data_IF_785150972100
#
_entry.id   IF_785150972100
#
_cell.length_a   1.000
_cell.length_b   1.000
_cell.length_c   1.000
_cell.angle_alpha   90.00
_cell.angle_beta   90.00
_cell.angle_gamma   90.00
#
_symmetry.space_group_name_H-M   'P 1'
#
loop_
_entity.id
_entity.type
_entity.pdbx_description
1 polymer ?
#
# COMPACT_ATOMS: atom_id res chain seq x y z
N UNK A 1 11.97 19.00 32.91
CA UNK A 1 12.74 18.33 31.69
C UNK A 1 11.65 17.48 30.58
N UNK A 2 11.38 18.37 30.20
CA UNK A 2 10.70 18.34 28.47
C UNK A 2 11.57 19.08 27.58
N UNK A 3 11.47 18.13 26.20
CA UNK A 3 11.08 18.59 24.78
C UNK A 3 12.39 17.26 24.22
N UNK A 4 11.16 16.48 23.35
CA UNK A 4 10.47 16.10 22.29
C UNK A 4 11.32 16.09 21.00
N UNK A 5 10.70 15.25 20.39
CA UNK A 5 11.02 15.07 18.68
C UNK A 5 12.73 14.85 18.09
N UNK A 6 12.04 13.49 17.75
CA UNK A 6 12.65 13.31 16.13
C UNK A 6 11.41 12.20 15.33
N UNK A 7 10.77 13.32 14.68
CA UNK A 7 9.48 12.96 13.90
C UNK A 7 10.13 12.98 12.67
N UNK A 8 10.39 11.76 11.88
CA UNK A 8 10.82 12.08 10.46
C UNK A 8 9.79 11.15 9.72
N UNK A 9 8.45 11.73 9.93
CA UNK A 9 7.63 11.14 9.01
C UNK A 9 7.62 11.72 7.45
N UNK A 10 7.89 11.50 6.62
CA UNK A 10 7.39 11.75 4.98
C UNK A 10 8.32 11.52 3.75
N UNK A 11 8.04 11.21 2.89
CA UNK A 11 8.12 11.87 1.78
C UNK A 11 7.05 11.68 0.87
N UNK A 12 5.29 11.62 1.59
CA UNK A 12 4.45 11.80 0.75
C UNK A 12 3.83 13.56 0.08
N UNK A 13 3.92 13.80 -0.93
CA UNK A 13 3.50 14.74 -1.37
C UNK A 13 2.26 15.54 -0.66
N UNK A 14 2.43 16.47 0.20
CA UNK A 14 1.18 16.70 1.26
C UNK A 14 -0.48 16.74 0.82
N UNK A 15 -0.99 16.35 1.19
CA UNK A 15 -2.26 16.06 0.83
C UNK A 15 -3.33 16.67 2.12
N UNK A 16 -4.24 17.63 1.73
CA UNK A 16 -5.28 18.30 2.89
C UNK A 16 -6.17 17.31 3.68
N UNK A 17 -6.76 17.68 4.30
CA UNK A 17 -7.53 17.04 5.21
C UNK A 17 -8.59 16.95 4.68
N UNK A 18 -9.06 17.42 3.79
CA UNK A 18 -10.48 17.29 3.04
C UNK A 18 -10.25 16.09 2.20
N UNK A 19 -9.03 15.39 1.69
CA UNK A 19 -8.98 14.85 0.29
C UNK A 19 -9.40 13.11 0.94
N UNK A 20 -9.02 13.31 2.13
CA UNK A 20 -9.46 11.50 2.89
C UNK A 20 -10.50 10.89 3.03
N UNK A 21 -10.99 9.96 2.06
CA UNK A 21 -11.84 8.91 1.94
C UNK A 21 -12.52 8.60 3.14
N UNK A 22 -13.22 8.77 3.90
CA UNK A 22 -13.75 7.94 4.55
C UNK A 22 -15.22 7.32 4.36
N UNK A 23 -15.59 5.95 4.42
CA UNK A 23 -16.44 4.96 4.15
C UNK A 23 -16.49 3.59 4.50
N UNK A 24 -17.41 3.36 5.40
CA UNK A 24 -17.46 1.89 5.41
C UNK A 24 -18.95 2.15 3.73
N UNK A 25 -19.33 0.92 3.18
CA UNK A 25 -20.40 0.60 2.13
C UNK A 25 -19.99 2.00 0.94
N UNK A 26 -19.12 2.76 0.78
CA UNK A 26 -18.79 3.35 -0.53
C UNK A 26 -18.00 2.73 -1.53
N UNK A 27 -18.55 2.31 -2.76
CA UNK A 27 -18.19 2.20 -4.48
C UNK A 27 -16.61 3.07 -4.17
N UNK A 28 -15.75 2.13 -4.13
CA UNK A 28 -14.44 2.82 -4.96
C UNK A 28 -13.57 2.03 -6.27
N UNK A 29 -13.42 3.25 -7.02
CA UNK A 29 -13.56 2.11 -8.78
C UNK A 29 -12.03 2.84 -8.90
N UNK A 30 -11.44 1.40 -9.11
CA UNK A 30 -9.92 0.83 -10.06
C UNK A 30 -9.84 0.60 -11.31
N UNK A 31 -8.76 1.01 -11.90
CA UNK A 31 -8.51 0.06 -13.19
C UNK A 31 -7.09 -0.32 -13.51
N UNK A 32 -6.70 -0.83 -13.94
CA UNK A 32 -5.71 -1.62 -14.49
C UNK A 32 -4.87 -1.07 -15.86
N UNK A 33 -3.98 -0.90 -15.55
CA UNK A 33 -3.00 -0.08 -16.78
C UNK A 33 -2.60 -1.85 -17.73
N UNK A 34 -2.52 -1.19 -18.93
CA UNK A 34 -1.69 -2.32 -19.21
C UNK A 34 -0.59 -2.81 -19.29
N UNK A 35 0.42 -2.49 -17.96
CA UNK A 35 1.51 -3.26 -17.07
C UNK A 35 1.03 -4.42 -16.85
N UNK A 36 -0.09 -4.15 -16.41
CA UNK A 36 -0.34 -5.05 -15.50
C UNK A 36 -1.22 -6.63 -15.97
N UNK A 37 -0.40 -7.68 -15.96
CA UNK A 37 -0.81 -9.11 -16.66
C UNK A 37 -2.11 -9.14 -16.04
N UNK A 38 -3.08 -10.19 -17.23
CA UNK A 38 -4.88 -11.07 -16.43
C UNK A 38 -4.21 -11.89 -15.33
N UNK A 39 -3.55 -12.41 -15.38
CA UNK A 39 -2.70 -13.29 -14.28
C UNK A 39 -2.98 -12.60 -12.94
N UNK A 40 -1.88 -11.55 -13.21
CA UNK A 40 -1.63 -10.78 -11.72
C UNK A 40 -2.89 -9.69 -11.71
N UNK A 41 -4.19 -9.67 -12.57
CA UNK A 41 -4.89 -8.48 -11.98
C UNK A 41 -6.01 -9.78 -11.32
N UNK A 42 -5.88 -11.29 -11.93
CA UNK A 42 -6.81 -11.84 -11.31
C UNK A 42 -6.25 -11.78 -9.51
N UNK A 43 -5.11 -12.27 -9.30
CA UNK A 43 -4.54 -12.44 -7.64
C UNK A 43 -5.05 -10.78 -7.29
N UNK A 44 -5.17 -9.61 -7.85
CA UNK A 44 -5.15 -8.31 -7.16
C UNK A 44 -6.89 -8.54 -6.86
N UNK A 45 -7.54 -8.57 -7.69
CA UNK A 45 -9.07 -8.84 -7.81
C UNK A 45 -9.72 -9.54 -6.64
N UNK A 46 -8.71 -10.94 -6.55
CA UNK A 46 -8.76 -11.66 -5.29
C UNK A 46 -8.91 -11.14 -4.05
N UNK A 47 -7.57 -10.31 -3.65
CA UNK A 47 -6.83 -9.31 -2.33
C UNK A 47 -7.99 -8.78 -2.30
N UNK A 48 -8.33 -7.63 -3.25
CA UNK A 48 -9.56 -6.65 -2.92
C UNK A 48 -10.69 -7.15 -2.70
N UNK A 49 -11.30 -8.62 -2.97
CA UNK A 49 -12.58 -8.89 -2.60
C UNK A 49 -11.94 -9.78 -1.20
N UNK A 50 -11.13 -9.68 -0.56
CA UNK A 50 -11.42 -10.35 0.81
C UNK A 50 -12.03 -9.49 2.08
N UNK A 51 -12.64 -10.27 2.82
CA UNK A 51 -13.49 -9.61 3.51
C UNK A 51 -12.68 -8.76 4.48
N UNK A 52 -11.40 -9.40 5.21
CA UNK A 52 -10.17 -8.57 5.94
C UNK A 52 -9.93 -7.58 5.60
N UNK A 53 -9.79 -7.12 4.33
CA UNK A 53 -9.81 -6.05 3.81
C UNK A 53 -10.42 -4.44 4.11
N UNK A 54 -10.18 -2.93 3.53
CA UNK A 54 -10.80 -2.31 4.01
C UNK A 54 -12.40 -2.40 3.05
N UNK A 55 -12.94 -1.57 4.06
CA UNK A 55 -14.80 -1.68 3.84
C UNK A 55 -15.12 -0.79 3.07
N UNK A 56 -14.63 -1.09 1.79
CA UNK A 56 -14.81 -0.80 0.23
C UNK A 56 -15.89 -1.52 -0.20
N UNK A 57 -16.42 -0.87 -1.26
CA UNK A 57 -16.84 -2.08 -2.78
C UNK A 57 -15.89 -1.64 -3.51
N UNK A 58 -14.81 -2.47 -4.11
CA UNK A 58 -13.94 -2.12 -5.17
C UNK A 58 -14.95 -2.51 -6.52
N UNK A 59 -14.54 -1.28 -7.53
CA UNK A 59 -15.29 -2.13 -8.78
C UNK A 59 -14.66 -1.24 -9.49
N UNK A 60 -14.02 -2.63 -10.72
CA UNK A 60 -13.13 -2.30 -11.81
C UNK A 60 -14.45 -2.13 -13.09
N UNK A 61 -13.73 -0.54 -13.41
CA UNK A 61 -13.97 0.09 -14.31
C UNK A 61 -13.12 0.46 -15.35
N UNK A 62 -13.67 1.01 -16.70
CA UNK A 62 -12.72 1.26 -17.70
C UNK A 62 -12.75 2.69 -18.14
N UNK A 63 -13.50 3.51 -17.55
CA UNK A 63 -13.27 5.25 -17.61
C UNK A 63 -13.80 5.42 -16.04
N UNK A 64 -13.04 6.63 -16.46
CA UNK A 64 -13.46 7.59 -14.86
C UNK A 64 -12.74 6.68 -13.72
N UNK A 65 -11.95 6.11 -13.33
CA UNK A 65 -11.60 5.33 -11.69
C UNK A 65 -11.17 6.43 -10.83
N UNK A 66 -11.57 5.99 -9.82
CA UNK A 66 -10.71 6.74 -8.48
C UNK A 66 -9.27 6.38 -8.36
N UNK A 67 -8.39 5.11 -8.82
CA UNK A 67 -7.12 4.66 -8.81
C UNK A 67 -7.16 3.88 -9.85
N UNK A 68 -5.95 4.73 -10.44
CA UNK A 68 -5.08 3.10 -11.52
C UNK A 68 -3.90 2.77 -11.02
N UNK A 69 -4.00 1.22 -11.18
CA UNK A 69 -3.06 0.64 -10.48
C UNK A 69 -1.88 -0.14 -12.05
N UNK A 70 -0.41 0.43 -11.74
CA UNK A 70 0.38 0.22 -12.67
C UNK A 70 1.38 -0.56 -12.19
N UNK A 71 1.92 -1.72 -13.08
CA UNK A 71 3.13 -2.29 -12.24
C UNK A 71 4.83 -1.99 -12.97
N UNK A 72 5.54 -1.88 -12.19
CA UNK A 72 6.90 -0.79 -13.03
C UNK A 72 7.99 -1.74 -12.70
N UNK A 73 9.33 -1.70 -13.44
CA UNK A 73 10.61 -2.22 -13.16
C UNK A 73 10.62 -1.58 -12.08
N UNK A 74 11.65 -1.45 -10.86
CA UNK A 74 12.23 -0.63 -10.12
C UNK A 74 13.34 0.12 -10.54
N UNK A 75 13.62 0.55 -11.80
CA UNK A 75 14.59 0.91 -12.14
C UNK A 75 13.70 2.27 -12.94
N UNK A 76 12.73 1.96 -13.41
CA UNK A 76 11.56 3.04 -13.43
C UNK A 76 10.85 3.69 -12.40
N UNK A 77 10.83 2.98 -11.22
CA UNK A 77 10.39 3.73 -10.34
C UNK A 77 10.96 4.58 -10.08
N UNK A 78 12.30 4.05 -9.54
CA UNK A 78 13.36 5.22 -8.80
C UNK A 78 13.99 6.61 -10.05
N UNK A 79 13.73 6.14 -11.48
CA UNK A 79 14.24 7.39 -12.11
C UNK A 79 12.88 8.37 -12.39
N UNK A 80 11.67 7.58 -11.75
CA UNK A 80 10.78 8.70 -12.09
C UNK A 80 10.26 9.57 -10.95
N UNK A 81 10.91 8.64 -9.49
CA UNK A 81 10.05 9.79 -8.66
C UNK A 81 12.30 9.97 -7.73
N UNK A 82 12.73 8.97 -7.31
CA UNK A 82 13.91 9.24 -6.85
C UNK A 82 14.80 7.93 -6.44
N UNK A 83 15.86 8.02 -5.55
CA UNK A 83 16.45 7.20 -4.92
C UNK A 83 15.87 6.25 -3.83
N UNK A 84 15.18 7.39 -2.88
CA UNK A 84 14.45 7.20 -1.63
C UNK A 84 13.28 6.14 -1.84
N UNK A 85 12.80 5.64 -3.15
CA UNK A 85 11.39 4.94 -3.54
C UNK A 85 11.85 3.35 -4.07
N UNK A 86 13.68 3.04 -4.25
CA UNK A 86 14.22 2.35 -4.21
C UNK A 86 13.65 1.34 -3.54
N UNK A 87 13.63 0.00 -4.08
CA UNK A 87 12.59 -1.36 -3.52
C UNK A 87 11.52 -1.27 -3.10
N UNK A 88 10.06 0.02 -3.35
CA UNK A 88 9.13 0.57 -3.03
C UNK A 88 8.47 0.25 -4.27
N UNK A 89 7.12 -0.08 -3.63
CA UNK A 89 6.12 0.38 -4.42
C UNK A 89 5.52 1.60 -4.04
N UNK A 90 4.25 2.64 -4.69
CA UNK A 90 4.51 3.62 -4.40
C UNK A 90 2.83 3.75 -4.80
N UNK A 91 2.02 4.93 -4.14
CA UNK A 91 0.98 5.54 -4.38
C UNK A 91 0.98 7.14 -4.82
N UNK A 92 0.43 7.66 -5.78
CA UNK A 92 0.79 8.85 -5.52
C UNK A 92 -0.77 9.85 -5.34
N UNK A 93 -0.97 9.94 -4.38
CA UNK A 93 -2.16 10.76 -3.58
C UNK A 93 -2.61 11.80 -4.03
N UNK A 94 -1.55 12.46 -4.77
CA UNK A 94 -1.73 14.23 -5.31
C UNK A 94 -2.57 14.08 -6.67
N UNK A 95 -3.22 13.16 -7.60
CA UNK A 95 -3.43 12.94 -9.41
C UNK A 95 -5.17 12.70 -8.71
N UNK A 96 -5.23 13.23 -10.22
CA UNK A 96 -6.87 12.60 -10.04
C UNK A 96 -6.86 12.12 -11.49
N UNK A 97 -7.03 10.44 -11.48
CA UNK A 97 -7.44 9.36 -10.70
C UNK A 97 -5.99 9.32 -10.08
N UNK A 98 -6.08 8.82 -8.55
CA UNK A 98 -4.75 8.70 -7.96
C UNK A 98 -4.01 7.11 -8.81
N UNK A 99 -2.81 7.33 -8.55
CA UNK A 99 -2.11 6.30 -9.46
C UNK A 99 -1.17 4.72 -7.97
N UNK A 100 -1.61 3.79 -8.23
CA UNK A 100 -0.97 3.00 -7.85
C UNK A 100 0.43 2.44 -8.41
N UNK A 101 1.57 2.36 -8.08
CA UNK A 101 2.53 1.92 -9.06
C UNK A 101 3.54 0.73 -8.41
N UNK A 102 2.95 -0.32 -8.74
CA UNK A 102 3.41 -1.97 -7.78
C UNK A 102 4.71 -2.16 -8.85
N UNK A 103 5.89 -2.61 -7.65
CA UNK A 103 7.33 -2.95 -7.84
C UNK A 103 7.14 -4.70 -8.49
N UNK A 104 7.79 -4.81 -9.42
CA UNK A 104 7.55 -5.55 -10.47
C UNK A 104 8.55 -6.72 -10.28
N UNK A 105 9.22 -6.41 -8.98
CA UNK A 105 9.86 -7.53 -8.75
C UNK A 105 10.39 -7.30 -7.52
N UNK A 106 9.55 -6.91 -6.36
CA UNK A 106 8.82 -7.38 -5.43
C UNK A 106 7.75 -8.30 -5.49
N UNK A 107 6.42 -7.75 -6.13
CA UNK A 107 5.35 -8.34 -6.59
C UNK A 107 6.00 -10.09 -7.29
N UNK A 108 6.79 -10.36 -7.87
CA UNK A 108 7.17 -11.73 -8.27
C UNK A 108 8.14 -12.09 -6.71
N UNK A 109 8.79 -11.30 -6.05
CA UNK A 109 9.76 -11.98 -4.96
C UNK A 109 9.55 -11.27 -3.49
N UNK A 110 9.48 -12.21 -2.75
CA UNK A 110 9.12 -11.25 -1.21
C UNK A 110 10.60 -10.42 -1.32
N UNK A 111 10.84 -9.28 -0.81
CA UNK A 111 11.68 -8.52 -0.18
C UNK A 111 12.40 -9.34 0.81
N UNK A 112 13.90 -8.74 0.68
CA UNK A 112 14.71 -9.30 2.13
C UNK A 112 14.41 -9.13 3.41
N UNK A 113 14.02 -7.59 3.66
CA UNK A 113 13.12 -7.18 5.19
C UNK A 113 11.58 -8.42 5.41
N UNK A 114 11.15 -8.24 4.79
CA UNK A 114 9.62 -9.00 4.68
C UNK A 114 10.00 -10.41 5.18
N UNK A 115 9.26 -10.68 6.39
CA UNK A 115 9.82 -12.04 6.82
C UNK A 115 8.33 -12.93 6.87
N UNK A 116 8.13 -12.67 5.94
CA UNK A 116 6.82 -13.84 5.45
C UNK A 116 6.17 -14.58 4.26
N UNK A 117 5.23 -14.92 3.60
CA UNK A 117 5.22 -15.32 2.10
C UNK A 117 5.20 -14.59 1.20
N UNK A 118 5.54 -15.14 0.05
CA UNK A 118 4.83 -14.05 -1.05
C UNK A 118 3.48 -13.66 -0.87
N UNK A 119 2.60 -14.52 -0.47
CA UNK A 119 0.83 -14.31 -0.88
C UNK A 119 0.89 -13.03 0.26
N UNK A 120 1.27 -13.62 1.58
CA UNK A 120 1.21 -12.65 2.59
C UNK A 120 2.03 -10.89 2.12
N UNK A 121 2.99 -10.99 1.13
CA UNK A 121 3.38 -9.70 0.70
C UNK A 121 2.57 -9.30 0.09
N UNK A 122 1.84 -9.66 -1.07
CA UNK A 122 1.30 -9.17 -1.86
C UNK A 122 -0.18 -8.74 -1.48
N UNK A 123 -0.68 -9.20 -0.50
CA UNK A 123 -2.03 -8.98 0.32
C UNK A 123 -1.51 -7.57 0.97
N UNK A 124 -0.45 -7.57 1.67
CA UNK A 124 -0.45 -6.51 1.84
C UNK A 124 -0.13 -5.20 1.32
N UNK A 125 1.01 -5.71 0.09
CA UNK A 125 1.50 -4.52 -0.72
C UNK A 125 -0.16 -3.77 -1.20
N UNK A 126 -1.15 -4.55 -1.60
CA UNK A 126 -2.15 -4.35 -2.23
C UNK A 126 -3.04 -3.30 -1.20
N UNK A 127 -3.20 -3.74 0.10
CA UNK A 127 -3.86 -3.48 1.05
C UNK A 127 -3.07 -1.62 1.57
N UNK A 128 -1.61 -2.22 1.80
CA UNK A 128 -1.17 -0.67 2.36
C UNK A 128 -0.75 0.31 0.71
N UNK A 129 -0.91 -0.04 -0.40
CA UNK A 129 -1.16 1.35 -1.04
C UNK A 129 -2.81 1.48 -1.57
N UNK A 130 -3.54 0.72 -1.54
CA UNK A 130 -5.27 1.36 -1.73
C UNK A 130 -5.29 2.21 -0.01
N UNK A 131 -5.22 1.67 0.75
CA UNK A 131 -5.04 2.37 2.29
C UNK A 131 -4.27 3.96 1.81
N UNK A 132 -3.40 4.41 1.05
CA UNK A 132 -2.89 5.42 0.57
C UNK A 132 -4.26 5.87 -0.55
N UNK A 133 -4.75 5.24 -1.18
CA UNK A 133 -5.70 5.26 -1.99
C UNK A 133 -7.12 6.42 -1.47
N UNK A 134 -7.18 5.38 0.01
CA UNK A 134 -8.19 6.18 0.42
C UNK A 134 -7.68 7.34 1.67
N UNK A 135 -6.48 7.84 1.24
CA UNK A 135 -6.05 8.93 2.23
C UNK A 135 -5.59 8.24 3.55
N UNK A 136 -4.83 7.48 4.04
CA UNK A 136 -4.33 6.98 5.17
C UNK A 136 -3.11 7.07 5.05
N UNK A 137 -2.61 7.63 5.95
CA UNK A 137 -0.88 7.92 6.07
C UNK A 137 -0.51 6.89 6.84
N UNK A 138 1.08 6.64 6.75
CA UNK A 138 1.75 5.49 7.64
C UNK A 138 1.88 5.85 9.10
N UNK A 139 1.63 4.07 9.61
CA UNK A 139 1.36 3.95 11.25
C UNK A 139 3.02 3.55 11.56
N UNK A 140 3.10 3.96 13.14
CA UNK A 140 3.97 2.99 13.56
C UNK A 140 3.81 1.96 13.99
N UNK A 141 4.63 0.32 13.90
CA UNK A 141 4.26 -0.81 14.55
C UNK A 141 4.99 -0.49 15.81
N UNK A 142 4.30 -1.63 16.63
CA UNK A 142 4.56 -2.26 18.09
C UNK A 142 5.65 -3.62 17.90
N UNK A 143 6.78 -3.37 18.68
CA UNK A 143 7.51 -4.94 18.55
C UNK A 143 6.85 -6.04 19.06
N UNK A 144 6.77 -7.22 18.73
CA UNK A 144 6.12 -8.29 18.57
C UNK A 144 4.96 -8.47 18.72
N UNK A 145 4.30 -6.97 18.35
CA UNK A 145 2.48 -6.74 18.03
C UNK A 145 2.21 -7.27 16.50
N UNK A 146 1.05 -7.57 16.09
CA UNK A 146 0.90 -7.54 14.59
C UNK A 146 1.08 -5.90 14.53
N UNK A 147 1.84 -5.98 12.74
CA UNK A 147 2.00 -4.95 12.00
C UNK A 147 0.57 -4.14 11.88
N UNK A 148 0.14 -2.62 12.19
CA UNK A 148 -0.70 -2.17 10.71
C UNK A 148 -0.23 -2.08 9.61
N UNK A 149 -1.22 -2.34 8.97
CA UNK A 149 -1.14 -2.29 7.10
C UNK A 149 -0.49 -1.30 6.74
N UNK A 150 -0.65 -0.36 7.38
CA UNK A 150 -0.31 1.37 6.82
C UNK A 150 1.57 1.63 7.47
N UNK A 151 1.51 0.46 8.13
CA UNK A 151 3.29 0.20 8.78
C UNK A 151 4.06 -0.50 7.73
N UNK A 152 5.25 0.47 7.18
CA UNK A 152 5.79 0.08 6.19
C UNK A 152 7.01 -1.14 6.15
N UNK A 153 5.92 -2.33 6.12
CA UNK A 153 6.32 -3.85 6.00
C UNK A 153 7.40 -4.00 5.53
N UNK A 154 7.60 -3.73 4.19
CA UNK A 154 8.35 -3.28 3.01
C UNK A 154 9.87 -3.59 3.45
N UNK A 155 9.80 -2.24 4.29
CA UNK A 155 11.42 -1.94 4.53
C UNK A 155 11.86 -3.09 6.28
N UNK A 156 10.90 -3.24 6.76
CA UNK A 156 10.93 -4.43 7.68
C UNK A 156 9.92 -5.10 8.52
N UNK A 157 9.52 -6.16 8.37
CA UNK A 157 8.40 -6.59 8.98
C UNK A 157 8.71 -8.00 9.60
N UNK A 158 8.25 -8.38 10.81
CA UNK A 158 8.31 -10.19 11.32
C UNK A 158 10.33 -10.57 11.57
N UNK A 159 10.91 -9.83 11.37
CA UNK A 159 12.47 -9.78 11.72
C UNK A 159 12.45 -9.19 13.08
N UNK A 160 12.10 -10.05 14.17
CA UNK A 160 12.58 -9.93 15.64
C UNK A 160 14.06 -9.18 16.04
N UNK A 161 14.40 -8.73 17.28
CA UNK A 161 13.65 -8.74 18.24
C UNK A 161 12.65 -6.93 18.03
N UNK A 162 12.93 -5.89 16.81
CA UNK A 162 12.87 -4.96 16.59
C UNK A 162 11.32 -4.61 16.00
N UNK A 163 10.96 -5.91 14.98
CA UNK A 163 10.12 -5.39 14.49
C UNK A 163 8.54 -5.91 14.80
N UNK A 164 6.94 -5.07 14.16
CA UNK A 164 6.44 -5.69 14.33
C UNK A 164 6.10 -7.01 13.72
N UNK A 165 4.86 -7.94 13.75
CA UNK A 165 4.65 -9.39 13.12
C UNK A 165 4.10 -8.66 11.81
N UNK A 166 4.64 -9.37 10.75
CA UNK A 166 3.73 -9.29 9.61
C UNK A 166 2.29 -9.57 9.84
N UNK A 167 1.50 -8.79 8.84
CA UNK A 167 0.04 -8.76 8.85
C UNK A 167 -0.53 -7.87 7.50
N UNK A 168 -1.20 -8.53 7.00
CA UNK A 168 -1.31 -8.40 5.83
C UNK A 168 -2.46 -7.14 5.25
N UNK A 169 -3.48 -7.41 6.20
CA UNK A 169 -4.50 -6.73 6.35
C UNK A 169 -5.01 -5.78 7.45
N UNK A 170 -6.04 -4.59 7.49
CA UNK A 170 -6.09 -3.88 7.96
C UNK A 170 -6.88 -3.91 9.56
N UNK A 171 -6.75 -3.55 10.37
CA UNK A 171 -7.27 -3.72 11.79
C UNK A 171 -9.10 -3.46 11.76
N UNK A 172 -9.76 -3.97 12.50
CA UNK A 172 -11.42 -3.97 12.22
C UNK A 172 -11.82 -2.41 12.46
N UNK A 173 -11.31 -2.03 13.42
CA UNK A 173 -10.85 -0.42 13.72
C UNK A 173 -9.96 0.90 12.43
N UNK A 174 -9.58 0.20 11.89
CA UNK A 174 -8.89 1.18 10.42
C UNK A 174 -9.74 1.54 9.94
N UNK A 175 -11.07 1.03 9.76
CA UNK A 175 -11.85 1.09 8.47
C UNK A 175 -12.91 2.56 8.80
#
# INVERSE_FOLDING_TARGET
KHVAGIFEASPCPLIKEDDVLRGAGKVFRYAFDATIREADRAIIRDILADPRGWKFEYVEVDKDPDVVMKMWPNQKLVQRFSKQFDQLSVCIMNSVPRVIVINKGNWNKVPKPFHGTLEEYRQYLIMHEMGHAHGKLHESGIPGKPCPVMFQQTKGAGGLPNNCLVRPFPFMDDS
#
